data_IF_229528755960
#
_entry.id   IF_229528755960
#
_cell.length_a   1.000
_cell.length_b   1.000
_cell.length_c   1.000
_cell.angle_alpha   90.00
_cell.angle_beta   90.00
_cell.angle_gamma   90.00
#
_symmetry.space_group_name_H-M   'P 1'
#
loop_
_entity.id
_entity.type
_entity.pdbx_description
1 polymer ?
#
# COMPACT_ATOMS: atom_id res chain seq x y z
N UNK A 1 22.60 27.42 -9.70
CA UNK A 1 22.53 26.25 -8.86
C UNK A 1 21.60 25.20 -8.84
N UNK A 2 21.64 24.29 -8.39
CA UNK A 2 20.67 22.59 -8.68
C UNK A 2 19.56 23.17 -8.03
N UNK A 3 18.27 23.12 -8.51
CA UNK A 3 17.42 23.20 -7.87
C UNK A 3 17.05 22.05 -6.49
N UNK A 4 16.83 22.42 -5.39
CA UNK A 4 16.75 21.34 -5.07
C UNK A 4 15.15 21.01 -3.79
N UNK A 5 14.47 19.58 -4.49
CA UNK A 5 13.28 19.23 -4.49
C UNK A 5 13.22 17.65 -4.38
N UNK A 6 11.80 17.58 -3.60
CA UNK A 6 11.14 16.07 -3.69
C UNK A 6 10.22 15.27 -4.89
N UNK A 7 10.84 14.50 -5.98
CA UNK A 7 10.26 14.13 -7.03
C UNK A 7 9.25 12.85 -6.56
N UNK A 8 8.47 12.77 -6.53
CA UNK A 8 6.87 11.70 -6.55
C UNK A 8 6.95 11.38 -8.03
N UNK A 9 7.50 9.85 -8.10
CA UNK A 9 7.12 8.90 -9.35
C UNK A 9 5.68 8.54 -9.19
N UNK A 10 4.75 8.44 -9.99
CA UNK A 10 3.39 7.57 -10.11
C UNK A 10 3.05 6.80 -11.54
N UNK A 11 3.13 5.50 -11.25
CA UNK A 11 2.78 4.49 -12.24
C UNK A 11 1.73 3.91 -12.09
N UNK A 12 1.55 3.26 -10.68
CA UNK A 12 0.64 2.23 -10.73
C UNK A 12 -0.76 3.47 -9.57
N UNK A 13 -1.84 2.90 -10.03
CA UNK A 13 -3.08 3.73 -9.36
C UNK A 13 -3.06 3.54 -7.86
N UNK A 14 -2.33 2.73 -7.30
CA UNK A 14 -2.25 2.55 -5.92
C UNK A 14 -0.90 3.39 -5.70
N UNK A 15 -0.18 3.88 -5.95
CA UNK A 15 0.72 4.72 -5.91
C UNK A 15 0.70 6.31 -5.40
N UNK A 16 -0.87 6.82 -5.74
CA UNK A 16 -1.40 8.01 -4.83
C UNK A 16 -2.13 7.82 -3.58
N UNK A 17 -2.40 6.42 -3.28
CA UNK A 17 -3.05 6.13 -1.86
C UNK A 17 -1.40 5.92 -0.98
N UNK A 18 -0.24 6.02 -1.37
CA UNK A 18 0.79 5.38 -0.32
C UNK A 18 2.10 6.23 -0.85
N UNK A 19 2.07 7.36 -1.51
CA UNK A 19 2.84 8.71 -1.67
C UNK A 19 1.97 9.42 -0.85
N UNK A 20 0.52 9.56 -0.81
CA UNK A 20 -0.40 11.14 -0.41
C UNK A 20 0.65 11.07 0.83
N UNK A 21 0.85 10.38 2.22
CA UNK A 21 1.05 10.76 3.38
C UNK A 21 2.29 11.57 2.75
N UNK A 22 3.52 11.19 2.80
CA UNK A 22 4.56 11.77 2.62
C UNK A 22 4.67 12.83 1.81
N UNK A 23 4.05 12.67 0.61
CA UNK A 23 4.03 14.10 -0.14
C UNK A 23 3.17 15.71 0.87
N UNK A 24 1.90 15.38 1.60
CA UNK A 24 1.41 15.97 2.35
C UNK A 24 2.68 16.15 3.64
N UNK A 25 3.28 15.53 4.10
CA UNK A 25 4.41 15.96 4.67
C UNK A 25 5.44 16.62 4.31
N UNK A 26 5.88 16.57 2.91
CA UNK A 26 7.02 17.15 2.56
C UNK A 26 6.36 18.69 2.49
N UNK A 27 5.08 18.97 2.14
CA UNK A 27 4.60 20.16 1.79
C UNK A 27 4.30 20.96 3.40
N UNK A 28 3.93 20.17 4.31
CA UNK A 28 4.36 21.04 5.74
C UNK A 28 5.78 21.32 5.91
N UNK A 29 6.62 20.58 5.79
CA UNK A 29 8.20 21.35 6.10
C UNK A 29 8.53 22.19 4.97
N UNK A 30 7.60 22.50 3.81
CA UNK A 30 8.22 23.60 2.99
C UNK A 30 8.92 23.15 1.74
N UNK A 31 9.01 21.95 1.50
CA UNK A 31 10.03 21.49 0.69
C UNK A 31 9.39 21.44 -0.33
N UNK A 32 10.14 21.90 -1.67
CA UNK A 32 9.61 21.93 -3.02
C UNK A 32 9.54 20.55 -3.95
N UNK A 33 7.87 20.05 -4.49
CA UNK A 33 7.41 18.80 -4.74
C UNK A 33 7.03 19.04 -5.82
N UNK A 34 7.54 17.98 -6.83
CA UNK A 34 7.56 17.53 -8.05
C UNK A 34 6.30 16.25 -8.36
N UNK A 35 5.39 16.34 -8.75
CA UNK A 35 4.76 15.17 -9.58
C UNK A 35 5.35 14.39 -10.85
N UNK A 36 5.95 13.25 -11.34
CA UNK A 36 6.39 12.97 -12.46
C UNK A 36 5.16 11.70 -12.16
N UNK A 37 4.71 11.64 -13.73
CA UNK A 37 3.04 10.51 -13.96
C UNK A 37 3.75 9.90 -15.00
N UNK A 38 3.88 8.66 -14.81
CA UNK A 38 4.26 7.90 -16.20
C UNK A 38 3.06 7.74 -16.81
N UNK A 39 3.27 8.23 -18.39
CA UNK A 39 2.39 8.46 -19.48
C UNK A 39 1.26 6.97 -19.73
N UNK A 40 1.14 6.00 -18.67
CA UNK A 40 0.75 4.24 -18.60
C UNK A 40 -0.09 4.74 -17.30
N UNK A 41 -0.12 5.76 -16.88
CA UNK A 41 -0.87 6.09 -15.34
C UNK A 41 -2.44 6.50 -15.84
N UNK A 42 -2.53 7.05 -16.42
CA UNK A 42 -3.94 7.45 -16.94
C UNK A 42 -4.67 6.74 -17.61
N UNK A 43 -4.50 5.45 -18.58
CA UNK A 43 -4.54 4.36 -19.29
C UNK A 43 -5.42 3.57 -18.36
N UNK A 44 -4.42 3.50 -17.01
CA UNK A 44 -4.70 2.19 -16.58
C UNK A 44 -6.12 2.94 -15.60
N UNK A 45 -6.55 4.23 -15.44
CA UNK A 45 -7.02 4.60 -14.68
C UNK A 45 -8.79 4.74 -15.70
N UNK A 46 -9.33 3.53 -16.00
CA UNK A 46 -10.70 3.20 -16.42
C UNK A 46 -11.65 3.91 -15.57
N UNK A 47 -11.47 3.89 -14.07
CA UNK A 47 -12.72 4.38 -13.64
C UNK A 47 -12.70 5.94 -13.43
N UNK A 48 -12.00 6.20 -13.40
CA UNK A 48 -11.67 8.00 -13.86
C UNK A 48 -11.48 8.56 -12.21
N UNK A 49 -11.26 7.63 -11.40
CA UNK A 49 -10.80 8.30 -10.10
C UNK A 49 -9.37 8.19 -9.61
N UNK A 50 -8.48 7.93 -10.56
CA UNK A 50 -7.22 8.22 -9.78
C UNK A 50 -6.48 9.24 -10.30
N UNK A 51 -6.92 9.75 -11.76
CA UNK A 51 -6.33 10.86 -12.00
C UNK A 51 -7.18 12.29 -11.42
N UNK A 52 -7.92 12.41 -11.13
CA UNK A 52 -8.71 12.90 -10.21
C UNK A 52 -7.93 13.61 -8.87
N UNK A 53 -7.65 12.21 -8.66
CA UNK A 53 -7.33 12.04 -7.20
C UNK A 53 -5.60 12.27 -7.09
N UNK A 54 -4.85 12.36 -8.13
CA UNK A 54 -3.55 12.53 -8.21
C UNK A 54 -3.54 13.93 -8.56
N UNK A 55 -4.50 14.59 -9.39
CA UNK A 55 -4.53 16.14 -9.30
C UNK A 55 -5.08 17.18 -8.24
N UNK A 56 -5.74 16.32 -7.25
CA UNK A 56 -6.00 17.01 -5.97
C UNK A 56 -4.95 16.82 -4.77
N UNK A 57 -4.39 15.76 -4.95
CA UNK A 57 -3.54 15.49 -4.25
C UNK A 57 -2.04 16.79 -4.81
N UNK A 58 -1.92 17.00 -5.56
CA UNK A 58 -0.86 18.05 -6.56
C UNK A 58 -1.51 19.10 -6.35
N UNK A 59 -2.34 19.53 -5.99
CA UNK A 59 -3.18 21.33 -5.59
C UNK A 59 -2.67 21.39 -4.59
N UNK A 60 -3.14 19.80 -3.43
CA UNK A 60 -2.62 20.37 -1.48
C UNK A 60 -1.38 20.42 -1.64
N UNK A 61 -0.70 19.74 -2.40
CA UNK A 61 1.49 19.99 -2.23
C UNK A 61 1.31 21.39 -2.61
N UNK A 62 0.79 22.30 -3.84
CA UNK A 62 1.49 23.22 -4.69
C UNK A 62 2.14 22.62 -5.41
N UNK A 63 2.10 21.19 -6.21
CA UNK A 63 3.19 20.53 -6.93
C UNK A 63 2.39 20.81 -8.34
N UNK A 64 3.28 20.43 -9.17
CA UNK A 64 2.79 20.46 -11.04
C UNK A 64 2.83 18.96 -11.07
N UNK A 65 2.31 18.76 -11.99
CA UNK A 65 2.24 17.10 -12.78
C UNK A 65 2.81 17.57 -13.90
N UNK A 66 4.23 16.61 -13.97
CA UNK A 66 4.87 16.44 -15.75
C UNK A 66 4.55 15.05 -15.73
N UNK A 67 4.05 14.46 -17.44
CA UNK A 67 4.25 13.14 -17.32
C UNK A 67 5.58 12.64 -18.41
N UNK A 68 5.86 11.44 -18.34
CA UNK A 68 7.48 10.95 -18.83
C UNK A 68 6.91 9.91 -19.54
N UNK A 69 7.15 9.59 -20.77
CA UNK A 69 6.94 8.47 -21.83
C UNK A 69 8.09 7.55 -21.33
N UNK A 70 9.62 8.20 -21.14
CA UNK A 70 10.49 6.77 -20.86
C UNK A 70 11.70 7.18 -19.92
N UNK A 71 12.17 6.06 -19.24
CA UNK A 71 13.23 6.28 -18.24
C UNK A 71 14.30 7.47 -18.54
N UNK A 72 14.24 8.01 -20.41
CA UNK A 72 15.31 9.06 -20.81
C UNK A 72 14.50 10.07 -20.47
N UNK A 73 13.55 10.25 -20.82
CA UNK A 73 12.54 11.45 -20.24
C UNK A 73 12.12 11.99 -19.32
N UNK A 74 12.25 10.99 -18.25
CA UNK A 74 12.36 11.26 -17.00
C UNK A 74 13.68 11.77 -16.42
N UNK A 75 14.69 11.49 -17.13
CA UNK A 75 16.20 11.14 -16.64
C UNK A 75 16.47 12.83 -17.20
N UNK A 76 15.95 13.36 -18.48
CA UNK A 76 16.01 15.04 -19.09
C UNK A 76 15.10 16.05 -18.06
N UNK A 77 13.89 15.64 -17.29
CA UNK A 77 13.25 16.24 -16.65
C UNK A 77 13.67 16.44 -14.87
N UNK A 78 14.93 15.47 -14.63
CA UNK A 78 15.64 15.38 -13.40
C UNK A 78 16.70 16.23 -13.22
N UNK A 79 17.80 16.43 -14.92
CA UNK A 79 19.23 16.82 -14.94
C UNK A 79 19.55 18.00 -14.09
N UNK A 80 18.74 18.93 -13.71
CA UNK A 80 19.03 20.03 -13.68
C UNK A 80 18.84 20.19 -12.00
N UNK A 81 18.37 19.38 -11.42
CA UNK A 81 17.77 18.80 -10.11
C UNK A 81 18.44 17.98 -9.13
N UNK A 82 18.37 18.10 -8.01
CA UNK A 82 18.65 17.58 -6.53
C UNK A 82 18.13 17.34 -6.12
N UNK A 83 17.90 16.25 -4.94
CA UNK A 83 17.30 16.16 -3.70
C UNK A 83 16.97 14.54 -3.24
N UNK A 84 15.48 14.26 -3.62
CA UNK A 84 14.86 13.09 -3.42
C UNK A 84 14.26 12.37 -4.60
N UNK A 85 14.16 11.14 -5.22
CA UNK A 85 12.83 10.93 -6.05
C UNK A 85 12.52 9.94 -5.08
N UNK A 86 11.42 9.22 -4.94
CA UNK A 86 10.28 8.61 -4.00
C UNK A 86 9.29 8.00 -4.90
N UNK A 87 9.36 6.50 -4.90
CA UNK A 87 8.06 6.02 -5.16
C UNK A 87 7.41 4.73 -4.63
N UNK A 88 6.19 4.15 -4.33
CA UNK A 88 5.92 2.93 -4.06
C UNK A 88 6.15 1.87 -4.96
N UNK A 89 6.42 1.35 -6.11
CA UNK A 89 6.01 0.94 -7.31
C UNK A 89 7.66 0.36 -7.82
N UNK A 90 8.70 0.14 -7.07
CA UNK A 90 9.89 -0.08 -7.28
C UNK A 90 10.17 -1.09 -7.21
N UNK A 91 10.91 -2.34 -7.71
CA UNK A 91 11.77 -3.38 -7.78
C UNK A 91 12.07 -3.89 -9.16
N UNK A 92 13.14 -4.92 -9.34
CA UNK A 92 13.49 -5.39 -10.65
C UNK A 92 12.19 -6.84 -11.28
N UNK A 93 11.10 -6.45 -10.63
CA UNK A 93 9.87 -7.59 -11.28
C UNK A 93 8.83 -6.81 -12.21
N UNK A 94 8.43 -7.71 -13.27
CA UNK A 94 8.09 -7.17 -14.72
C UNK A 94 6.81 -5.98 -14.41
N UNK A 95 6.39 -5.83 -13.75
CA UNK A 95 5.31 -5.06 -13.43
C UNK A 95 5.88 -3.38 -12.58
N UNK A 96 6.92 -3.84 -12.43
CA UNK A 96 7.64 -2.39 -11.55
C UNK A 96 8.72 -1.71 -12.48
N UNK A 97 8.96 -2.43 -13.78
CA UNK A 97 10.19 -2.43 -14.15
C UNK A 97 10.52 -0.87 -15.14
N UNK A 98 9.05 -0.26 -15.34
CA UNK A 98 9.55 1.22 -15.21
C UNK A 98 9.78 2.36 -14.59
N UNK A 99 9.72 1.92 -13.45
CA UNK A 99 9.97 3.13 -11.99
C UNK A 99 11.80 2.32 -12.06
N UNK A 100 11.65 1.28 -11.57
CA UNK A 100 12.68 0.85 -11.81
C UNK A 100 14.13 1.56 -12.73
N UNK A 101 13.55 1.13 -13.89
CA UNK A 101 14.43 1.73 -14.96
C UNK A 101 15.06 2.99 -14.46
N UNK A 102 13.45 3.94 -14.40
CA UNK A 102 13.68 5.61 -13.82
C UNK A 102 14.79 5.77 -13.17
N UNK A 103 14.83 5.06 -11.86
CA UNK A 103 15.57 5.14 -10.43
C UNK A 103 16.97 4.67 -10.80
N UNK A 104 17.26 3.32 -12.03
CA UNK A 104 18.76 2.99 -12.22
C UNK A 104 19.30 4.53 -13.40
N UNK A 105 18.23 5.14 -14.10
CA UNK A 105 18.97 6.16 -15.13
C UNK A 105 18.82 7.73 -14.21
N UNK A 106 18.21 7.87 -12.82
CA UNK A 106 18.42 9.18 -12.46
C UNK A 106 19.88 9.61 -12.11
N UNK A 107 19.65 10.90 -12.23
CA UNK A 107 20.44 12.23 -11.97
C UNK A 107 21.65 11.03 -10.65
N UNK A 108 23.02 11.49 -10.31
CA UNK A 108 23.73 10.87 -9.15
C UNK A 108 23.41 11.97 -7.66
N UNK A 109 22.76 13.75 -8.37
CA UNK A 109 22.10 14.01 -7.71
C UNK A 109 20.65 13.65 -6.59
N UNK A 110 20.52 13.08 -6.95
CA UNK A 110 18.96 12.21 -6.20
C UNK A 110 19.27 11.10 -5.55
N UNK A 111 18.58 11.29 -4.28
CA UNK A 111 18.43 10.00 -3.18
C UNK A 111 17.21 9.41 -4.03
N UNK A 112 17.43 8.17 -3.99
CA UNK A 112 16.70 6.98 -4.29
C UNK A 112 15.64 6.21 -3.43
N UNK A 113 14.35 6.65 -3.29
CA UNK A 113 13.45 6.05 -1.95
C UNK A 113 12.36 5.63 -2.52
N UNK A 114 12.35 3.82 -2.41
CA UNK A 114 11.09 3.37 -2.65
C UNK A 114 10.20 3.37 -1.22
N UNK A 115 9.04 3.01 -0.95
CA UNK A 115 7.99 2.78 0.16
C UNK A 115 7.38 1.77 -0.21
N UNK A 116 7.36 1.03 0.58
CA UNK A 116 6.58 -0.68 1.17
C UNK A 116 4.93 0.31 0.96
N UNK A 117 4.47 -0.72 -0.16
CA UNK A 117 3.23 -0.11 -0.57
C UNK A 117 2.24 -1.02 0.07
N UNK A 118 2.27 -1.94 1.07
CA UNK A 118 1.18 -2.48 1.54
C UNK A 118 1.38 -3.24 3.13
N UNK A 119 1.04 -3.77 3.39
CA UNK A 119 1.75 -4.90 4.83
C UNK A 119 2.34 -6.60 4.09
N UNK A 120 1.13 -7.03 3.18
CA UNK A 120 1.69 -8.34 2.52
C UNK A 120 2.55 -7.01 0.89
N UNK A 121 3.56 -7.02 0.75
CA UNK A 121 4.16 -6.44 0.00
C UNK A 121 5.27 -7.27 -1.17
N UNK A 122 5.45 -7.48 -2.00
CA UNK A 122 6.38 -8.17 -2.70
C UNK A 122 8.21 -7.70 -2.73
N UNK A 123 9.02 -7.95 -2.52
CA UNK A 123 10.37 -7.43 -2.08
C UNK A 123 10.56 -7.22 -0.57
N UNK A 124 9.49 -7.40 0.11
CA UNK A 124 9.51 -7.64 1.43
C UNK A 124 8.66 -8.51 2.45
N UNK A 125 7.28 -7.78 2.68
CA UNK A 125 7.21 -9.33 3.54
C UNK A 125 5.62 -10.20 2.54
N UNK A 126 6.09 -11.29 2.26
CA UNK A 126 5.39 -11.84 1.29
C UNK A 126 5.01 -13.17 1.70
N UNK A 127 4.03 -13.61 1.60
CA UNK A 127 3.33 -15.04 1.29
C UNK A 127 3.65 -16.25 0.70
N UNK A 128 3.85 -17.48 0.92
CA UNK A 128 3.93 -18.59 0.14
C UNK A 128 3.97 -18.74 -1.00
N UNK A 129 2.37 -18.15 -1.87
CA UNK A 129 1.74 -18.17 -2.95
C UNK A 129 2.96 -16.83 -3.45
N UNK A 130 3.13 -15.79 -3.19
CA UNK A 130 4.13 -14.93 -3.61
C UNK A 130 5.10 -15.10 -3.74
N UNK A 131 6.03 -15.92 -2.82
CA UNK A 131 7.10 -16.62 -3.06
C UNK A 131 7.44 -17.61 -3.99
N UNK A 132 6.39 -18.42 -4.53
CA UNK A 132 6.34 -19.22 -5.79
C UNK A 132 6.05 -18.48 -6.62
N UNK A 133 5.23 -17.50 -7.42
CA UNK A 133 5.59 -16.96 -7.80
C UNK A 133 6.49 -15.65 -8.27
N UNK A 134 7.22 -15.13 -7.41
CA UNK A 134 8.18 -14.12 -7.62
C UNK A 134 9.17 -14.41 -7.10
N UNK A 135 9.40 -15.39 -6.40
CA UNK A 135 10.77 -15.79 -5.56
C UNK A 135 11.48 -14.73 -4.25
N UNK A 136 12.18 -14.86 -3.91
CA UNK A 136 12.58 -14.41 -2.29
C UNK A 136 14.13 -13.74 -3.01
N UNK A 137 14.17 -13.56 -4.12
CA UNK A 137 16.06 -12.14 -4.40
C UNK A 137 14.80 -11.08 -5.37
N UNK A 138 14.13 -10.44 -4.55
CA UNK A 138 13.03 -9.45 -4.93
C UNK A 138 14.70 -7.99 -4.69
N UNK A 139 14.64 -7.26 -6.04
CA UNK A 139 16.18 -6.26 -5.99
C UNK A 139 15.70 -4.96 -6.28
N UNK A 140 16.13 -3.98 -5.57
CA UNK A 140 15.62 -2.33 -5.89
C UNK A 140 16.95 -1.57 -6.25
N UNK A 141 16.53 -0.83 -7.57
CA UNK A 141 17.68 0.75 -7.73
C UNK A 141 17.76 1.34 -7.04
N UNK A 142 16.65 1.26 -5.41
CA UNK A 142 16.73 2.66 -4.63
C UNK A 142 17.83 2.46 -3.74
N UNK A 143 18.25 3.71 -2.77
CA UNK A 143 19.35 4.18 -2.19
C UNK A 143 19.02 3.68 -0.76
N UNK A 144 17.68 3.96 -0.68
CA UNK A 144 16.71 3.39 0.57
C UNK A 144 15.66 2.95 0.39
N UNK A 145 14.69 1.55 1.05
CA UNK A 145 13.70 0.90 1.01
C UNK A 145 13.07 1.66 2.52
N UNK A 146 12.05 2.36 2.63
CA UNK A 146 11.07 2.61 3.54
C UNK A 146 10.37 1.21 3.64
N UNK A 147 10.64 0.87 4.67
CA UNK A 147 10.03 -0.43 5.12
C UNK A 147 9.07 -0.16 6.23
N UNK A 148 7.95 -1.26 6.37
CA UNK A 148 7.20 -1.20 7.75
C UNK A 148 7.51 -1.98 8.88
N UNK A 149 8.66 -2.71 8.58
CA UNK A 149 9.05 -3.69 9.16
C UNK A 149 10.90 -3.68 9.46
N UNK A 150 11.51 -4.02 10.57
CA UNK A 150 12.74 -3.88 10.30
C UNK A 150 13.53 -5.63 9.10
N UNK A 151 14.40 -4.77 8.96
CA UNK A 151 14.91 -6.01 7.74
C UNK A 151 15.15 -7.56 7.77
N UNK A 152 14.68 -7.90 9.05
CA UNK A 152 15.42 -8.90 9.76
C UNK A 152 14.09 -10.43 9.72
N UNK A 153 12.95 -9.04 9.81
CA UNK A 153 11.30 -9.58 8.75
C UNK A 153 10.93 -9.32 7.67
N UNK A 154 11.71 -9.29 7.20
CA UNK A 154 11.35 -8.87 5.29
C UNK A 154 12.05 -10.25 4.97
N UNK A 155 10.66 -11.18 4.05
CA UNK A 155 10.90 -12.60 4.24
C UNK A 155 11.62 -12.62 2.75
N UNK A 156 11.19 -11.47 1.41
CA UNK A 156 11.96 -11.96 -0.08
C UNK A 156 12.36 -10.75 -0.64
N UNK A 157 13.05 -10.14 0.75
CA UNK A 157 14.48 -9.06 -0.08
C UNK A 157 15.54 -10.26 -0.22
N UNK A 158 15.93 -9.24 -1.35
CA UNK A 158 17.47 -9.88 -1.65
C UNK A 158 18.33 -9.76 -0.84
N UNK A 159 19.62 -10.28 -0.21
CA UNK A 159 20.38 -9.93 1.00
C UNK A 159 21.36 -8.83 0.68
N UNK A 160 21.76 -8.26 -0.26
CA UNK A 160 22.11 -7.53 -1.01
C UNK A 160 21.53 -6.41 -0.49
N UNK A 161 19.78 -5.83 -0.25
CA UNK A 161 19.40 -4.84 -0.33
C UNK A 161 18.79 -4.57 1.34
N UNK A 162 19.12 -5.74 1.95
CA UNK A 162 18.94 -5.69 3.66
C UNK A 162 19.91 -3.95 4.02
N UNK A 163 20.89 -3.92 3.90
CA UNK A 163 21.45 -2.59 4.19
C UNK A 163 20.77 -1.44 3.89
N UNK A 164 19.87 -1.47 3.18
CA UNK A 164 19.54 -0.33 2.35
C UNK A 164 18.21 0.67 3.19
N UNK A 165 17.70 -0.52 4.13
CA UNK A 165 16.15 -0.68 4.66
C UNK A 165 16.43 0.07 6.20
N UNK A 166 15.40 0.90 5.96
CA UNK A 166 14.64 2.39 7.44
C UNK A 166 13.49 2.06 7.11
N UNK A 167 13.65 1.43 8.49
CA UNK A 167 12.04 1.61 8.92
C UNK A 167 11.11 2.52 8.83
N UNK A 168 10.15 2.69 8.67
CA UNK A 168 9.16 3.77 9.04
C UNK A 168 7.64 3.72 9.61
N UNK A 169 7.29 2.46 9.81
CA UNK A 169 5.99 1.74 9.68
C UNK A 169 4.93 2.19 9.01
N UNK A 170 3.63 2.10 8.88
CA UNK A 170 3.01 2.18 8.10
C UNK A 170 2.44 3.67 7.69
N UNK A 171 2.53 4.43 6.33
CA UNK A 171 2.08 5.34 6.04
C UNK A 171 0.68 5.81 6.04
N UNK A 172 0.08 4.91 6.36
CA UNK A 172 -1.26 5.36 6.53
C UNK A 172 -1.70 6.00 7.99
N UNK A 173 -1.24 5.80 9.41
CA UNK A 173 -1.15 6.47 10.36
C UNK A 173 -0.74 7.57 10.74
N UNK A 174 -0.21 8.44 9.57
CA UNK A 174 -0.04 9.71 9.23
C UNK A 174 -1.28 10.36 8.92
N UNK A 175 -2.29 9.63 8.57
CA UNK A 175 -3.59 9.99 8.42
C UNK A 175 -4.44 10.38 9.68
N UNK A 176 -4.77 11.61 9.48
CA UNK A 176 -5.95 11.72 10.85
C UNK A 176 -7.00 11.26 10.48
N UNK A 177 -8.22 10.58 11.48
CA UNK A 177 -9.26 9.89 11.61
C UNK A 177 -10.52 10.93 11.07
N UNK A 178 -11.16 10.36 10.64
CA UNK A 178 -12.58 12.18 9.91
C UNK A 178 -13.25 11.79 11.52
N UNK A 179 -13.54 11.13 12.75
CA UNK A 179 -13.94 11.16 13.66
C UNK A 179 -15.69 10.98 13.34
N UNK A 180 -16.15 10.25 12.18
CA UNK A 180 -17.65 10.36 11.86
C UNK A 180 -18.33 9.16 12.94
N UNK A 181 -19.42 9.23 13.12
CA UNK A 181 -20.12 8.51 13.80
C UNK A 181 -20.18 6.84 13.57
N UNK A 182 -20.04 5.57 14.37
CA UNK A 182 -20.40 4.53 13.88
C UNK A 182 -21.98 4.33 13.15
N UNK A 183 -21.60 4.13 11.56
CA UNK A 183 -22.56 3.04 11.14
C UNK A 183 -22.86 1.29 11.36
N UNK A 184 -24.63 1.20 11.17
CA UNK A 184 -24.57 -0.46 11.24
C UNK A 184 -23.94 -0.98 10.64
N UNK A 185 -23.46 -0.43 9.30
CA UNK A 185 -22.97 -1.48 7.91
C UNK A 185 -21.22 -1.65 8.38
N UNK A 186 -21.37 -2.98 7.45
CA UNK A 186 -20.14 -3.20 7.34
C UNK A 186 -19.31 -2.89 5.83
N UNK A 187 -18.16 -3.13 5.98
CA UNK A 187 -17.18 -3.25 4.75
C UNK A 187 -17.02 -4.62 4.28
N UNK A 188 -17.09 -5.10 3.20
CA UNK A 188 -16.59 -6.05 2.80
C UNK A 188 -15.41 -5.68 1.25
N UNK A 189 -13.97 -5.98 1.71
CA UNK A 189 -12.95 -5.29 0.68
C UNK A 189 -12.76 -6.93 -0.41
N UNK A 190 -13.02 -6.52 -1.63
CA UNK A 190 -12.76 -7.16 -2.83
C UNK A 190 -10.89 -7.41 -3.06
N UNK A 191 -10.16 -8.03 -2.70
CA UNK A 191 -8.88 -8.28 -3.08
C UNK A 191 -8.62 -9.27 -3.89
N UNK A 192 -9.02 -9.55 -4.80
CA UNK A 192 -9.13 -11.38 -5.83
C UNK A 192 -8.43 -11.19 -6.66
N UNK A 193 -7.61 -10.15 -6.71
CA UNK A 193 -6.51 -10.11 -8.06
C UNK A 193 -5.22 -11.00 -7.56
N UNK A 194 -5.23 -11.31 -6.46
CA UNK A 194 -4.25 -11.59 -5.68
C UNK A 194 -3.61 -12.66 -6.03
N UNK A 195 -2.78 -13.21 -6.66
CA UNK A 195 -2.17 -14.69 -7.04
C UNK A 195 -2.19 -15.84 -5.87
N UNK A 196 -2.69 -15.53 -4.55
CA UNK A 196 -2.91 -16.54 -3.67
C UNK A 196 -4.09 -16.91 -4.07
N UNK A 197 -5.17 -16.63 -4.86
CA UNK A 197 -6.25 -17.00 -5.08
C UNK A 197 -6.32 -17.62 -6.24
N UNK A 198 -5.49 -17.92 -6.93
CA UNK A 198 -5.43 -18.91 -8.17
C UNK A 198 -3.99 -19.71 -8.22
N UNK A 199 -3.58 -19.79 -7.37
CA UNK A 199 -2.43 -20.64 -6.88
C UNK A 199 -2.99 -21.88 -6.87
N UNK A 200 -4.20 -22.26 -6.41
CA UNK A 200 -4.58 -23.29 -6.30
C UNK A 200 -6.16 -23.72 -6.47
N UNK A 201 -6.23 -23.24 -7.85
CA UNK A 201 -7.77 -23.23 -8.24
C UNK A 201 -7.68 -21.82 -8.09
N UNK A 202 -9.56 -21.59 -8.68
CA UNK A 202 -9.87 -20.70 -8.76
C UNK A 202 -10.90 -20.04 -7.64
N UNK A 203 -9.81 -19.75 -6.09
CA UNK A 203 -10.81 -19.33 -4.87
C UNK A 203 -11.75 -18.28 -4.69
N UNK A 204 -11.40 -17.32 -6.09
CA UNK A 204 -12.28 -16.34 -6.48
C UNK A 204 -13.43 -16.47 -5.89
N UNK A 205 -14.22 -17.16 -6.63
CA UNK A 205 -15.58 -17.96 -6.83
C UNK A 205 -16.50 -18.27 -5.65
N UNK A 206 -15.70 -18.96 -4.66
CA UNK A 206 -15.43 -19.22 -3.40
C UNK A 206 -16.18 -18.38 -2.34
N UNK A 207 -15.44 -17.05 -2.36
CA UNK A 207 -15.45 -15.66 -1.71
C UNK A 207 -16.45 -15.50 -2.11
N UNK A 208 -16.81 -15.42 -3.96
CA UNK A 208 -17.68 -14.28 -3.97
C UNK A 208 -19.39 -15.08 -3.76
N UNK A 209 -19.56 -16.71 -3.51
CA UNK A 209 -20.30 -17.42 -3.32
C UNK A 209 -20.70 -17.39 -2.18
N UNK A 210 -19.50 -17.18 -0.93
CA UNK A 210 -19.97 -17.02 0.76
C UNK A 210 -20.70 -15.31 0.95
N UNK A 211 -19.57 -14.25 0.10
CA UNK A 211 -20.34 -13.03 0.12
C UNK A 211 -21.91 -12.99 -0.47
N UNK A 212 -21.99 -13.59 -1.37
CA UNK A 212 -23.82 -13.84 -1.75
C UNK A 212 -24.30 -13.96 -0.56
N UNK A 213 -24.06 -15.33 -0.24
CA UNK A 213 -24.80 -16.41 0.99
C UNK A 213 -25.04 -15.21 1.86
N UNK A 214 -23.89 -13.97 2.49
CA UNK A 214 -24.00 -13.18 3.45
C UNK A 214 -25.22 -12.01 3.52
N UNK A 215 -25.12 -11.65 2.27
CA UNK A 215 -25.23 -11.07 1.67
C UNK A 215 -27.25 -11.02 1.63
N UNK A 216 -27.42 -12.29 1.45
CA UNK A 216 -29.11 -12.78 1.22
C UNK A 216 -29.61 -12.70 2.76
N UNK A 217 -28.31 -13.21 3.99
CA UNK A 217 -28.86 -12.98 5.07
C UNK A 217 -29.26 -11.60 5.64
N UNK A 218 -28.17 -10.55 5.07
CA UNK A 218 -28.63 -9.17 5.67
C UNK A 218 -29.48 -8.22 5.33
N UNK A 219 -30.44 -9.08 3.46
CA UNK A 219 -31.04 -8.44 2.78
C UNK A 219 -32.78 -8.92 3.64
N UNK A 220 -32.80 -10.65 4.42
CA UNK A 220 -33.54 -10.55 5.08
C UNK A 220 -33.94 -10.06 6.54
N UNK A 221 -33.02 -9.45 6.65
CA UNK A 221 -33.28 -8.00 7.88
C UNK A 221 -32.88 -6.51 7.57
N UNK A 222 -33.48 -6.47 6.19
CA UNK A 222 -33.49 -4.83 5.88
C UNK A 222 -31.89 -3.92 5.90
N UNK A 223 -30.79 -5.29 6.17
CA UNK A 223 -29.39 -4.60 6.08
C UNK A 223 -28.66 -4.51 4.66
N UNK A 224 -27.75 -3.36 5.01
CA UNK A 224 -27.27 -3.49 3.62
C UNK A 224 -25.17 -3.47 4.15
N UNK A 225 -24.66 -3.61 2.94
CA UNK A 225 -23.04 -3.92 3.61
C UNK A 225 -22.66 -2.89 2.05
N UNK A 226 -21.31 -2.14 2.95
CA UNK A 226 -20.68 -1.80 1.45
C UNK A 226 -19.46 -2.74 0.68
N UNK A 227 -19.78 -3.06 -0.46
CA UNK A 227 -18.61 -3.44 -1.31
C UNK A 227 -17.48 -2.76 -1.73
N UNK A 228 -16.12 -2.83 -1.43
CA UNK A 228 -15.00 -2.16 -2.14
C UNK A 228 -14.13 -3.07 -3.02
N UNK A 229 -13.96 -2.67 -4.46
CA UNK A 229 -13.38 -3.39 -5.13
C UNK A 229 -11.83 -2.47 -5.00
N UNK A 230 -10.65 -3.66 -4.85
CA UNK A 230 -9.41 -3.12 -4.84
C UNK A 230 -8.98 -2.37 -5.91
N UNK A 231 -8.34 -1.08 -6.19
CA UNK A 231 -7.82 -0.34 -7.04
C UNK A 231 -7.29 -0.72 -8.18
N UNK A 232 -6.71 -1.78 -7.99
CA UNK A 232 -5.77 -2.15 -9.62
C UNK A 232 -6.63 -3.75 -9.75
N UNK A 233 -6.90 -4.45 -9.12
CA UNK A 233 -7.58 -5.32 -9.10
C UNK A 233 -8.95 -5.64 -9.57
N UNK A 234 -9.80 -4.90 -9.56
CA UNK A 234 -11.26 -4.73 -9.85
C UNK A 234 -12.24 -6.10 -10.11
N UNK A 235 -12.11 -6.95 -9.78
CA UNK A 235 -12.24 -8.16 -10.24
C UNK A 235 -13.71 -8.36 -10.41
N UNK A 236 -14.72 -7.83 -10.14
CA UNK A 236 -15.96 -7.56 -10.20
C UNK A 236 -16.32 -7.14 -11.10
N UNK A 237 -15.73 -5.40 -11.10
CA UNK A 237 -15.65 -4.80 -12.14
C UNK A 237 -15.75 -4.99 -13.87
N UNK A 238 -13.89 -5.88 -13.73
CA UNK A 238 -13.19 -6.46 -14.60
C UNK A 238 -13.94 -7.68 -15.31
N UNK A 239 -15.20 -8.59 -14.42
CA UNK A 239 -15.66 -9.60 -15.31
C UNK A 239 -17.28 -9.06 -15.46
N UNK A 240 -17.47 -7.86 -15.11
CA UNK A 240 -19.22 -7.39 -15.24
C UNK A 240 -20.10 -8.30 -14.37
N UNK A 241 -19.24 -8.33 -13.02
CA UNK A 241 -20.21 -9.25 -11.98
C UNK A 241 -21.03 -7.98 -11.12
N UNK A 242 -22.35 -8.23 -11.23
CA UNK A 242 -23.08 -7.67 -10.90
C UNK A 242 -23.02 -7.62 -8.80
N UNK A 243 -23.02 -6.54 -8.55
CA UNK A 243 -23.10 -7.03 -6.70
C UNK A 243 -24.53 -7.00 -6.28
N UNK A 244 -24.51 -8.31 -5.21
CA UNK A 244 -25.69 -8.57 -4.30
C UNK A 244 -26.81 -7.13 -4.17
N UNK A 245 -27.73 -6.97 -4.47
CA UNK A 245 -28.79 -6.14 -4.35
C UNK A 245 -28.50 -5.14 -3.01
N UNK A 246 -28.56 -5.66 -2.25
CA UNK A 246 -28.13 -5.09 -0.96
C UNK A 246 -26.57 -4.60 -0.82
N UNK A 247 -25.53 -4.61 -1.53
CA UNK A 247 -24.57 -4.55 -1.31
C UNK A 247 -23.85 -3.04 -1.80
N UNK A 248 -23.94 -1.77 -1.71
CA UNK A 248 -23.31 -0.51 -1.74
C UNK A 248 -22.09 -0.23 -2.44
N UNK A 249 -21.49 -0.42 -3.57
CA UNK A 249 -19.89 -0.40 -4.22
C UNK A 249 -19.63 1.17 -3.45
N UNK A 250 -18.48 1.05 -2.86
CA UNK A 250 -17.51 2.23 -2.57
C UNK A 250 -16.33 2.15 -3.07
N UNK A 251 -16.11 3.17 -4.30
CA UNK A 251 -14.62 3.24 -5.00
C UNK A 251 -13.97 4.39 -4.89
N UNK A 252 -14.33 4.71 -3.35
CA UNK A 252 -13.19 6.54 -3.43
C UNK A 252 -12.23 5.94 -3.29
N UNK A 253 -10.83 6.78 -3.17
CA UNK A 253 -9.68 6.18 -2.30
C UNK A 253 -9.73 6.11 -1.00
N UNK A 254 -8.79 5.20 -0.78
CA UNK A 254 -8.95 4.55 1.07
C UNK A 254 -8.54 5.56 2.18
N UNK A 255 -8.15 6.92 1.56
CA UNK A 255 -7.68 8.02 2.36
C UNK A 255 -9.17 8.89 2.56
N UNK A 256 -10.06 8.54 1.57
CA UNK A 256 -11.27 9.59 1.74
C UNK A 256 -12.36 8.39 2.61
N UNK A 257 -12.21 7.57 2.90
CA UNK A 257 -13.15 6.30 4.01
C UNK A 257 -12.99 6.27 5.21
N UNK A 258 -13.94 6.59 6.00
CA UNK A 258 -13.37 7.04 7.49
C UNK A 258 -13.34 5.16 7.48
N UNK A 259 -13.25 4.18 7.73
CA UNK A 259 -12.83 2.81 8.05
C UNK A 259 -13.52 2.45 9.68
N UNK A 260 -12.96 3.42 10.78
CA UNK A 260 -13.57 3.55 11.93
C UNK A 260 -15.25 3.93 12.05
N UNK A 261 -15.68 4.86 10.88
CA UNK A 261 -17.07 4.57 10.75
C UNK A 261 -17.91 3.13 10.77
N UNK A 262 -17.26 2.04 10.05
CA UNK A 262 -18.23 0.91 10.07
C UNK A 262 -18.44 0.46 11.07
N UNK A 263 -19.11 -0.82 10.92
CA UNK A 263 -19.83 -1.81 12.05
C UNK A 263 -18.41 -3.07 12.13
N UNK A 264 -18.07 -3.28 11.12
CA UNK A 264 -17.45 -4.18 10.87
C UNK A 264 -16.21 -4.12 9.20
N UNK A 265 -15.77 -5.06 9.13
CA UNK A 265 -14.84 -5.30 7.93
C UNK A 265 -14.29 -6.76 7.71
N UNK A 266 -14.95 -7.05 6.28
CA UNK A 266 -13.93 -8.53 6.20
C UNK A 266 -13.39 -8.18 4.79
N UNK A 267 -12.20 -9.04 4.19
CA UNK A 267 -11.37 -8.81 3.20
C UNK A 267 -10.98 -10.35 3.48
N UNK A 268 -10.58 -11.06 1.74
CA UNK A 268 -9.44 -12.02 1.31
C UNK A 268 -8.52 -11.31 1.82
N UNK A 269 -7.50 -11.76 2.04
CA UNK A 269 -6.02 -11.54 2.45
C UNK A 269 -5.56 -10.34 1.73
N UNK A 270 -5.14 -9.24 2.67
CA UNK A 270 -4.98 -7.50 2.17
C UNK A 270 -4.30 -6.97 3.13
N UNK A 271 -3.68 -5.87 2.52
CA UNK A 271 -3.09 -4.58 3.46
C UNK A 271 -4.10 -4.17 4.22
N UNK A 272 -5.44 -3.67 3.48
CA UNK A 272 -6.64 -3.13 4.10
C UNK A 272 -6.59 -3.77 5.34
N UNK A 273 -7.15 -5.18 5.87
CA UNK A 273 -7.18 -5.82 6.74
C UNK A 273 -6.48 -5.34 7.85
N UNK A 274 -4.83 -4.81 7.49
CA UNK A 274 -4.15 -3.94 8.67
C UNK A 274 -4.98 -3.10 8.83
N UNK A 275 -5.08 -1.86 8.15
CA UNK A 275 -5.59 -0.67 7.85
C UNK A 275 -7.26 -0.54 8.74
N UNK A 276 -8.24 -1.44 8.68
CA UNK A 276 -9.34 -1.54 9.30
C UNK A 276 -8.76 -1.84 10.63
N UNK A 277 -8.02 -2.94 11.02
CA UNK A 277 -7.86 -3.53 12.49
C UNK A 277 -6.89 -1.81 12.98
N UNK A 278 -6.20 -1.06 12.14
CA UNK A 278 -5.69 0.19 13.33
C UNK A 278 -6.28 1.08 12.92
N UNK A 279 -7.89 1.25 12.39
CA UNK A 279 -9.18 2.07 12.69
C UNK A 279 -9.77 1.64 14.14
N UNK A 280 -9.56 0.13 14.35
CA UNK A 280 -9.89 0.15 15.42
C UNK A 280 -11.13 -0.52 14.93
N UNK A 281 -11.45 -0.83 14.08
CA UNK A 281 -12.96 -2.12 12.79
C UNK A 281 -12.64 -3.21 13.70
N UNK A 282 -13.96 -3.71 13.72
CA UNK A 282 -13.78 -5.78 14.25
C UNK A 282 -13.55 -6.33 12.99
N UNK A 283 -13.05 -7.05 12.38
CA UNK A 283 -11.87 -7.02 11.46
C UNK A 283 -12.08 -8.90 11.14
N UNK A 284 -12.39 -9.19 10.31
CA UNK A 284 -11.94 -10.59 9.95
C UNK A 284 -11.51 -10.78 8.93
N UNK A 285 -10.80 -11.86 8.55
CA UNK A 285 -9.84 -12.32 7.14
C UNK A 285 -10.68 -13.78 6.80
N UNK A 286 -11.08 -13.54 5.64
CA UNK A 286 -11.41 -14.41 4.98
C UNK A 286 -10.31 -15.19 4.21
N UNK A 287 -10.39 -17.02 4.32
CA UNK A 287 -9.65 -17.95 4.14
C UNK A 287 -10.59 -18.72 3.31
N UNK A 288 -10.15 -19.83 2.30
CA UNK A 288 -10.59 -20.87 1.59
C UNK A 288 -10.85 -22.17 2.48
N UNK A 289 -12.58 -22.91 2.10
CA UNK A 289 -12.49 -23.81 3.41
C UNK A 289 -11.54 -25.11 3.47
N UNK A 290 -11.14 -24.90 2.45
CA UNK A 290 -9.64 -26.25 2.82
C UNK A 290 -8.40 -25.96 3.61
N UNK A 291 -8.57 -25.16 3.19
CA UNK A 291 -7.10 -24.27 4.30
C UNK A 291 -5.74 -24.37 3.29
N UNK A 292 -6.11 -24.13 2.22
CA UNK A 292 -4.75 -24.50 1.17
C UNK A 292 -3.67 -23.12 1.00
N UNK A 293 -5.15 -22.07 1.25
CA UNK A 293 -4.38 -20.52 0.91
C UNK A 293 -3.40 -20.00 2.56
N UNK A 294 -2.14 -19.59 1.95
CA UNK A 294 -1.49 -19.11 3.18
C UNK A 294 -2.38 -17.67 3.95
N UNK A 295 -2.59 -17.72 4.72
CA UNK A 295 -2.78 -16.73 5.70
C UNK A 295 -2.04 -16.40 6.96
N UNK A 296 -0.93 -16.95 7.07
CA UNK A 296 0.24 -16.90 8.18
C UNK A 296 0.37 -15.49 8.93
N UNK A 297 0.42 -14.82 7.38
CA UNK A 297 0.62 -12.94 7.63
C UNK A 297 -0.19 -12.63 8.66
N UNK A 298 -1.65 -13.13 8.90
CA UNK A 298 -2.89 -12.15 9.85
C UNK A 298 -3.20 -13.37 10.98
N UNK A 299 -2.17 -14.39 11.11
CA UNK A 299 -2.73 -14.87 12.71
C UNK A 299 -2.69 -14.10 13.65
N UNK A 300 -4.09 -14.84 14.39
CA UNK A 300 -4.51 -13.78 15.44
C UNK A 300 -6.17 -13.23 15.32
N UNK A 301 -5.86 -12.94 13.84
CA UNK A 301 -7.37 -12.15 13.00
C UNK A 301 -8.57 -13.43 13.17
N UNK A 302 -9.80 -12.50 13.27
CA UNK A 302 -10.96 -13.63 12.99
C UNK A 302 -11.18 -13.99 11.49
N UNK A 303 -10.31 -15.74 11.33
CA UNK A 303 -10.89 -16.52 10.14
C UNK A 303 -12.18 -16.70 10.08
N UNK A 304 -12.64 -16.22 8.95
CA UNK A 304 -13.64 -16.93 8.29
C UNK A 304 -13.79 -18.01 7.40
N UNK A 305 -14.08 -18.81 7.01
CA UNK A 305 -14.21 -19.66 5.40
C UNK A 305 -15.37 -20.22 4.92
N UNK A 306 -16.92 -20.20 5.68
CA UNK A 306 -17.76 -20.81 5.06
C UNK A 306 -18.95 -19.85 5.72
N UNK A 307 -20.10 -19.96 5.14
CA UNK A 307 -21.11 -18.65 5.29
C UNK A 307 -21.83 -18.87 6.48
N UNK A 308 -21.60 -19.99 7.38
CA UNK A 308 -21.77 -19.96 8.95
C UNK A 308 -20.87 -19.12 9.73
N UNK A 309 -19.59 -18.85 9.02
CA UNK A 309 -18.40 -17.93 10.00
C UNK A 309 -18.68 -16.44 9.72
N UNK A 310 -19.23 -16.07 8.50
CA UNK A 310 -19.75 -14.53 8.29
C UNK A 310 -20.84 -14.36 9.04
N UNK A 311 -21.65 -15.36 9.37
CA UNK A 311 -23.33 -15.14 10.00
C UNK A 311 -22.55 -14.92 11.46
N UNK A 312 -21.74 -15.80 12.22
CA UNK A 312 -21.15 -15.94 13.33
C UNK A 312 -20.37 -14.05 13.55
N UNK A 313 -19.79 -14.54 12.78
CA UNK A 313 -18.48 -12.98 13.16
C UNK A 313 -19.59 -11.57 12.81
N UNK A 314 -20.48 -11.65 12.37
CA UNK A 314 -21.63 -10.59 12.09
C UNK A 314 -22.18 -10.84 13.12
N UNK A 315 -22.91 -11.25 13.95
CA UNK A 315 -23.44 -11.66 15.31
C UNK A 315 -22.92 -11.02 16.35
N UNK A 316 -21.24 -11.50 16.51
CA UNK A 316 -20.18 -11.56 17.34
C UNK A 316 -19.44 -10.19 17.27
N UNK A 317 -19.79 -9.59 16.28
CA UNK A 317 -19.35 -8.14 16.55
C UNK A 317 -20.63 -7.07 16.88
N UNK A 318 -21.95 -7.63 16.68
CA UNK A 318 -23.25 -6.96 17.15
C UNK A 318 -22.99 -7.22 19.03
N UNK A 319 -22.58 -8.60 19.87
CA UNK A 319 -23.07 -8.32 20.97
C UNK A 319 -21.53 -8.84 22.25
N UNK A 320 -20.67 -9.22 21.28
CA UNK A 320 -19.11 -9.51 21.82
C UNK A 320 -18.30 -8.56 21.16
N UNK A 321 -18.05 -7.51 20.43
CA UNK A 321 -17.12 -6.52 19.90
C UNK A 321 -15.58 -6.92 20.81
N UNK A 322 -15.58 -7.22 21.72
CA UNK A 322 -14.52 -6.63 22.86
C UNK A 322 -13.87 -7.90 22.88
N UNK A 323 -14.62 -8.93 22.77
CA UNK A 323 -13.44 -10.54 21.95
C UNK A 323 -12.92 -10.53 20.67
N UNK A 324 -13.57 -9.68 19.48
CA UNK A 324 -12.72 -9.32 18.29
C UNK A 324 -11.52 -8.69 18.31
N UNK A 325 -11.76 -7.32 19.23
CA UNK A 325 -10.81 -6.34 19.32
C UNK A 325 -9.68 -6.95 20.64
N UNK A 326 -9.54 -7.64 21.16
CA UNK A 326 -8.61 -8.48 22.32
C UNK A 326 -7.87 -9.14 21.33
N UNK A 327 -8.47 -10.26 20.30
CA UNK A 327 -7.86 -10.64 18.82
C UNK A 327 -7.08 -10.08 18.06
N UNK A 328 -7.52 -8.86 17.89
CA UNK A 328 -6.60 -7.75 17.06
C UNK A 328 -5.59 -6.59 18.08
N UNK A 329 -6.15 -6.90 18.91
CA UNK A 329 -4.61 -6.33 19.89
C UNK A 329 -3.62 -7.15 20.22
N UNK A 330 -3.75 -8.52 20.57
CA UNK A 330 -3.03 -9.65 19.99
C UNK A 330 -2.09 -9.83 18.78
N UNK A 331 -2.72 -9.75 17.51
CA UNK A 331 -2.45 -9.83 16.17
C UNK A 331 -1.24 -8.32 15.96
N UNK A 332 -1.89 -7.13 16.58
CA UNK A 332 -0.87 -5.77 16.66
C UNK A 332 0.43 -5.98 17.30
N UNK A 333 0.24 -6.81 18.77
CA UNK A 333 1.34 -6.47 19.10
C UNK A 333 2.45 -8.08 18.72
N UNK A 334 2.18 -8.72 17.87
CA UNK A 334 3.12 -9.67 17.22
C UNK A 334 3.90 -9.34 15.94
N UNK A 335 3.40 -7.70 15.64
CA UNK A 335 3.92 -6.76 14.39
C UNK A 335 5.01 -6.25 15.18
N UNK A 336 6.02 -6.49 14.31
CA UNK A 336 7.13 -6.32 14.47
C UNK A 336 7.45 -4.94 13.70
N UNK A 337 6.41 -3.77 13.88
CA UNK A 337 6.36 -3.04 13.33
C UNK A 337 6.00 -1.26 13.99
N UNK A 338 6.69 -0.59 14.27
CA UNK A 338 6.01 0.80 14.62
C UNK A 338 4.45 0.99 14.22
N UNK A 339 3.74 0.76 15.16
CA UNK A 339 2.01 1.34 15.03
C UNK A 339 1.65 2.79 15.76
N UNK A 340 3.07 3.10 16.20
CA UNK A 340 2.24 4.76 17.08
C UNK A 340 2.51 5.96 16.26
N UNK A 341 1.28 6.41 15.99
CA UNK A 341 1.47 7.86 14.61
C UNK A 341 2.25 8.92 15.29
N UNK A 342 2.68 9.04 15.83
CA UNK A 342 3.76 10.32 16.35
C UNK A 342 5.09 9.80 16.01
N UNK A 343 5.28 8.26 16.10
CA UNK A 343 6.81 7.50 16.30
C UNK A 343 6.62 7.72 14.44
N UNK A 344 5.80 6.89 13.84
CA UNK A 344 5.62 6.95 12.30
C UNK A 344 6.22 7.85 11.62
N UNK A 345 5.27 9.15 12.11
CA UNK A 345 5.49 10.35 11.72
C UNK A 345 7.42 11.05 11.90
N UNK A 346 7.62 10.77 13.00
CA UNK A 346 9.23 10.91 13.08
C UNK A 346 9.97 10.26 12.30
N UNK A 347 9.86 8.86 12.11
CA UNK A 347 10.23 8.48 10.78
C UNK A 347 10.50 8.86 9.82
N UNK A 348 9.16 9.12 9.28
CA UNK A 348 9.03 10.07 8.02
C UNK A 348 9.22 11.27 7.83
N UNK A 349 9.93 12.23 8.91
CA UNK A 349 10.19 13.60 8.70
C UNK A 349 11.86 12.97 8.53
N UNK A 350 12.27 12.31 9.34
CA UNK A 350 13.71 11.19 9.50
C UNK A 350 14.08 11.05 7.98
N UNK A 351 13.28 10.28 7.21
CA UNK A 351 13.26 9.68 6.01
C UNK A 351 13.67 10.74 5.05
N UNK A 352 12.88 12.07 5.05
CA UNK A 352 12.35 13.09 4.28
C UNK A 352 13.77 13.51 4.45
N UNK A 353 14.21 14.08 5.95
CA UNK A 353 15.60 15.16 6.30
C UNK A 353 16.59 14.22 5.31
N UNK A 354 16.96 13.06 5.73
CA UNK A 354 18.15 12.11 5.15
C UNK A 354 17.95 11.87 3.37
N UNK A 355 16.74 11.68 2.42
CA UNK A 355 16.93 11.88 1.91
C UNK A 355 17.09 13.12 0.85
N UNK A 356 16.68 14.36 1.67
CA UNK A 356 16.73 15.40 1.49
C UNK A 356 18.45 16.40 1.32
N UNK A 357 19.03 15.25 2.81
CA UNK A 357 20.28 15.86 2.90
C UNK A 357 21.90 15.10 2.45
N UNK A 358 21.17 13.83 1.89
CA UNK A 358 22.73 13.15 1.38
C UNK A 358 23.65 14.31 0.80
N UNK A 359 23.82 15.03 0.09
CA UNK A 359 24.30 15.72 -0.39
C UNK A 359 25.06 16.91 -0.13
N UNK A 360 24.50 17.56 0.87
CA UNK A 360 25.14 18.27 2.14
C UNK A 360 26.75 17.89 2.44
N UNK A 361 27.14 16.63 2.13
CA UNK A 361 28.49 16.60 2.49
C UNK A 361 29.67 16.38 1.18
N UNK A 362 30.58 17.57 1.04
CA UNK A 362 31.26 17.61 -0.09
C UNK A 362 32.06 16.18 -0.54
N UNK A 363 31.86 15.91 -1.79
CA UNK A 363 32.97 14.77 -2.02
C UNK A 363 34.16 14.62 -1.77
N UNK A 364 34.27 13.91 -0.84
CA UNK A 364 35.87 13.50 -0.48
C UNK A 364 36.75 13.83 -1.83
N UNK A 365 38.08 14.46 -1.86
CA UNK A 365 38.72 14.66 -2.87
C UNK A 365 38.71 13.48 -3.44
N UNK A 366 38.68 13.19 -4.64
CA UNK A 366 39.50 11.84 -5.51
C UNK A 366 40.87 11.93 -5.13
N UNK A 367 41.62 11.21 -4.42
CA UNK A 367 42.85 10.34 -4.07
C UNK A 367 43.14 10.45 -5.79
N UNK A 368 43.78 11.58 -6.73
CA UNK A 368 44.36 11.27 -7.27
C UNK A 368 45.62 11.02 -6.89
N UNK A 369 46.39 9.26 -6.92
CA UNK A 369 47.27 9.00 -7.06
C UNK A 369 48.33 8.93 -8.24
N UNK A 370 49.12 10.08 -7.89
CA UNK A 370 50.21 10.59 -8.29
C UNK A 370 51.11 9.41 -7.99
N UNK A 371 51.33 8.61 -9.34
CA UNK A 371 52.10 7.54 -9.78
C UNK A 371 53.67 8.46 -10.45
N UNK A 372 54.31 8.67 -9.02
CA UNK A 372 56.20 9.32 -9.97
C UNK A 372 56.48 7.92 -9.73
N UNK A 373 57.22 7.66 -10.90
CA UNK A 373 58.13 6.83 -11.48
C UNK A 373 58.66 5.73 -10.51
#
# INVERSE_FOLDING_TARGET
MNRRRIVFLFNLLQDVNVIRPMALLAREMNVDVLFLCSHKFAPRDKQKIWVPALQKLAAECGASITEYESPFAAYRLLQDGCGAIVTASESNLPAHTETHDVFRAAPSGYTRVTLQHGYECIGFLQNREHDLAHGRNVRFAADILAAWAPADRLTSMAWSERDKVFTTGPGLLLQQPTGRARSAEGMVCENLHSVRLSASGDLRQGFMADFGHFCTHLAARNETVYLRPHPGGQFLMRNDIAPPTNARMDTRPIYEVDLGAFAYGVSAPSSVLLDMVLAGLPTAVWADPEGVMDIGNYEGLTVIRRPRDWLAFHRDVRLRPSMILTRQRQFTTQLAMPLDADHVRRRFVELLMLASHRFDTPAAPSRIGGSTC
#
